data_IF_191607812827
#
_entry.id   IF_191607812827
#
_cell.length_a   1.000
_cell.length_b   1.000
_cell.length_c   1.000
_cell.angle_alpha   90.00
_cell.angle_beta   90.00
_cell.angle_gamma   90.00
#
_symmetry.space_group_name_H-M   'P 1'
#
loop_
_entity.id
_entity.type
_entity.pdbx_description
1 polymer ?
#
# COMPACT_ATOMS: atom_id res chain seq x y z
N UNK A 1 35.31 -1.04 18.93
CA UNK A 1 34.30 -2.40 17.66
C UNK A 1 33.07 -1.59 17.53
N UNK A 2 33.78 -1.04 15.69
CA UNK A 2 32.73 -0.23 15.13
C UNK A 2 31.66 -1.17 14.62
N UNK A 3 30.13 -0.50 14.92
CA UNK A 3 29.20 -1.90 14.04
C UNK A 3 29.32 -1.38 12.80
N UNK A 4 28.51 -2.36 11.83
CA UNK A 4 28.31 -2.46 10.72
C UNK A 4 27.51 -1.49 10.02
N UNK A 5 27.91 -0.76 9.07
CA UNK A 5 26.56 0.06 8.00
C UNK A 5 25.49 -0.77 7.93
N UNK A 6 24.78 0.27 8.19
CA UNK A 6 22.88 -0.10 7.90
C UNK A 6 23.31 -1.15 6.45
N UNK A 7 22.66 -1.98 6.56
CA UNK A 7 21.84 -3.05 5.40
C UNK A 7 20.78 -1.61 4.19
N UNK A 8 21.72 -0.97 3.30
CA UNK A 8 20.50 -0.76 2.44
C UNK A 8 20.23 -1.60 1.72
N UNK A 9 19.05 -1.75 1.81
CA UNK A 9 18.03 -2.67 1.05
C UNK A 9 18.02 -2.23 -0.25
N UNK A 10 18.75 -2.08 -1.32
CA UNK A 10 18.83 -1.21 -2.78
C UNK A 10 18.57 -3.13 -3.42
N UNK A 11 16.61 -2.29 -3.76
CA UNK A 11 16.49 -3.75 -4.44
C UNK A 11 16.26 -2.92 -5.91
N UNK A 12 17.20 -3.45 -6.62
CA UNK A 12 16.32 -2.93 -8.50
C UNK A 12 15.42 -3.18 -8.59
N UNK A 13 15.07 -1.41 -8.77
CA UNK A 13 13.71 -1.05 -9.58
C UNK A 13 14.02 -2.17 -10.76
N UNK A 14 13.13 -2.87 -10.76
CA UNK A 14 12.77 -3.69 -12.17
C UNK A 14 11.58 -2.67 -12.58
N UNK A 15 12.06 -2.25 -13.65
CA UNK A 15 10.76 -0.78 -14.31
C UNK A 15 10.22 -2.13 -14.43
N UNK A 16 8.47 -1.89 -14.49
CA UNK A 16 7.51 -2.03 -14.73
C UNK A 16 7.24 -1.98 -16.28
N UNK A 17 7.42 -2.41 -17.37
CA UNK A 17 7.14 -2.07 -18.81
C UNK A 17 5.57 -2.31 -18.65
N UNK A 18 4.54 -2.48 -18.07
CA UNK A 18 3.26 -2.76 -17.87
C UNK A 18 3.00 -1.45 -16.96
N UNK A 19 2.13 -0.85 -17.87
CA UNK A 19 1.01 0.70 -17.51
C UNK A 19 0.56 0.07 -16.68
N UNK A 20 0.53 -0.02 -15.47
CA UNK A 20 -0.85 0.34 -14.31
C UNK A 20 -2.01 0.97 -15.04
N UNK A 21 -3.08 -0.22 -15.05
CA UNK A 21 -3.88 1.24 -15.13
C UNK A 21 -4.81 1.50 -14.00
N UNK A 22 -4.35 2.96 -13.85
CA UNK A 22 -5.23 3.95 -12.41
C UNK A 22 -6.77 3.89 -12.98
N UNK A 23 -7.69 3.17 -12.17
CA UNK A 23 -9.06 3.29 -11.75
C UNK A 23 -9.23 4.58 -12.16
N UNK A 24 -10.20 5.57 -12.32
CA UNK A 24 -10.95 6.62 -12.33
C UNK A 24 -10.92 7.14 -10.72
N UNK A 25 -11.87 6.02 -10.12
CA UNK A 25 -12.44 6.70 -8.82
C UNK A 25 -11.13 6.68 -7.66
N UNK A 26 -9.87 5.81 -8.55
CA UNK A 26 -8.56 5.43 -7.07
C UNK A 26 -8.26 7.17 -6.59
N UNK A 27 -7.69 8.13 -7.42
CA UNK A 27 -6.86 8.90 -6.73
C UNK A 27 -7.66 9.73 -5.59
N UNK A 28 -9.63 9.98 -5.87
CA UNK A 28 -10.30 10.69 -5.21
C UNK A 28 -10.48 9.73 -3.97
N UNK A 29 -10.36 8.48 -4.08
CA UNK A 29 -10.51 7.95 -2.89
C UNK A 29 -8.91 7.65 -1.73
N UNK A 30 -8.05 7.76 -2.55
CA UNK A 30 -6.99 7.71 -1.94
C UNK A 30 -6.61 9.18 -1.18
N UNK A 31 -6.50 10.20 -1.93
CA UNK A 31 -6.75 11.21 -1.51
C UNK A 31 -7.68 11.73 -0.11
N UNK A 32 -8.91 11.14 -0.08
CA UNK A 32 -9.79 11.02 1.18
C UNK A 32 -9.05 10.26 1.84
N UNK A 33 -8.68 8.58 2.10
CA UNK A 33 -8.32 7.98 3.02
C UNK A 33 -7.10 8.22 3.56
N UNK A 34 -6.07 8.98 2.47
CA UNK A 34 -4.89 9.04 2.98
C UNK A 34 -4.09 10.21 2.63
N UNK A 35 -4.62 11.42 3.62
CA UNK A 35 -4.40 12.85 4.15
C UNK A 35 -3.17 13.63 4.25
N UNK A 36 -1.90 12.87 4.17
CA UNK A 36 -1.13 13.14 4.71
C UNK A 36 -0.49 13.93 3.69
N UNK A 37 0.07 15.00 4.04
CA UNK A 37 1.25 15.64 2.36
C UNK A 37 2.32 14.45 2.05
N UNK A 38 2.61 14.73 0.79
CA UNK A 38 3.71 13.75 -0.26
C UNK A 38 4.86 14.51 0.82
N UNK A 39 5.53 13.38 1.20
CA UNK A 39 6.63 12.81 2.31
C UNK A 39 6.73 12.81 3.74
N UNK A 40 4.92 12.90 4.17
CA UNK A 40 5.11 12.15 5.50
C UNK A 40 4.20 10.51 4.66
N UNK A 41 4.32 9.98 6.07
CA UNK A 41 4.73 8.43 6.14
C UNK A 41 3.73 8.01 6.83
N UNK A 42 3.28 6.75 7.38
CA UNK A 42 2.49 6.21 7.72
C UNK A 42 3.16 5.13 8.59
N UNK A 43 2.84 4.74 10.02
CA UNK A 43 3.21 3.61 10.82
C UNK A 43 2.33 2.24 9.93
N UNK A 44 3.04 1.25 10.08
CA UNK A 44 2.11 -0.44 9.94
C UNK A 44 0.67 -0.12 10.49
N UNK A 45 0.86 0.42 11.75
CA UNK A 45 -0.72 0.40 12.41
C UNK A 45 -1.71 1.96 12.08
N UNK A 46 -1.14 2.78 11.74
CA UNK A 46 -1.84 3.65 11.24
C UNK A 46 -2.27 3.12 9.39
N UNK A 47 -1.76 2.73 8.84
CA UNK A 47 -2.03 1.68 7.69
C UNK A 47 -2.82 0.59 7.63
N UNK A 48 -2.66 0.30 8.50
CA UNK A 48 -3.56 -1.16 8.92
C UNK A 48 -4.58 -0.48 9.33
N UNK A 49 -5.21 0.36 10.00
CA UNK A 49 -6.27 1.15 10.72
C UNK A 49 -7.20 2.11 9.33
N UNK A 50 -6.37 2.78 8.80
CA UNK A 50 -6.92 3.33 7.58
C UNK A 50 -7.58 2.07 6.66
N UNK A 51 -6.49 1.03 6.42
CA UNK A 51 -6.99 0.32 5.59
C UNK A 51 -8.26 -1.26 5.77
N UNK A 52 -8.54 -0.75 7.50
CA UNK A 52 -9.96 -1.68 7.96
C UNK A 52 -9.05 -2.88 7.95
N UNK A 53 -7.68 -3.21 8.24
CA UNK A 53 -7.06 -4.67 7.75
C UNK A 53 -6.45 -4.93 9.26
N UNK A 54 -5.58 -6.20 9.44
CA UNK A 54 -5.10 -6.22 10.87
C UNK A 54 -3.40 -6.11 10.38
N UNK A 55 -2.54 -5.49 11.39
CA UNK A 55 -1.68 -4.74 11.65
C UNK A 55 -0.57 -6.33 10.67
N UNK A 56 -0.80 -7.61 10.65
CA UNK A 56 0.04 -8.70 10.59
C UNK A 56 0.36 -8.86 9.32
N UNK A 57 -0.90 -8.15 8.39
CA UNK A 57 -1.21 -8.30 7.07
C UNK A 57 -0.24 -7.06 6.14
N UNK A 58 0.14 -6.05 6.85
CA UNK A 58 0.56 -4.69 6.64
C UNK A 58 1.93 -5.18 6.90
N UNK A 59 2.28 -5.70 8.07
CA UNK A 59 3.85 -6.18 8.32
C UNK A 59 4.52 -7.05 7.03
N UNK A 60 3.47 -8.53 7.12
CA UNK A 60 3.58 -9.20 6.04
C UNK A 60 3.89 -8.66 4.64
N UNK A 61 3.29 -7.72 4.17
CA UNK A 61 3.93 -7.31 2.62
C UNK A 61 5.30 -6.20 3.01
N UNK A 62 5.48 -6.04 4.07
CA UNK A 62 6.77 -4.89 4.48
C UNK A 62 7.66 -6.19 4.35
N UNK A 63 7.57 -7.23 5.05
CA UNK A 63 8.49 -8.16 5.16
C UNK A 63 8.85 -9.11 3.72
N UNK A 64 7.57 -9.30 3.26
CA UNK A 64 7.97 -9.61 1.45
C UNK A 64 8.11 -8.76 0.74
N UNK A 65 8.62 -7.78 0.99
CA UNK A 65 9.04 -6.32 -0.13
C UNK A 65 8.18 -6.28 -1.13
N UNK A 66 6.93 -6.05 -0.62
CA UNK A 66 6.00 -5.99 -1.60
C UNK A 66 5.09 -4.42 -1.45
N UNK A 67 5.36 -4.42 -0.13
CA UNK A 67 5.28 -2.61 0.30
C UNK A 67 6.52 -1.95 0.88
N UNK A 68 6.72 -0.92 -0.16
CA UNK A 68 8.12 -0.73 0.22
C UNK A 68 8.15 0.30 1.50
N UNK A 69 8.58 0.40 2.66
CA UNK A 69 8.90 1.27 3.80
C UNK A 69 10.24 1.19 4.23
N UNK A 70 10.72 2.11 5.17
CA UNK A 70 11.96 2.21 6.11
C UNK A 70 11.64 1.99 7.28
N UNK A 71 13.03 1.26 8.09
CA UNK A 71 12.80 0.72 9.43
C UNK A 71 13.54 2.04 10.25
N UNK A 72 12.79 2.89 11.00
CA UNK A 72 13.40 3.85 11.59
C UNK A 72 13.32 2.79 13.31
N UNK A 73 14.81 3.25 13.53
CA UNK A 73 15.47 2.86 14.94
C UNK A 73 14.12 3.00 16.26
N UNK A 74 13.70 2.55 17.21
CA UNK A 74 13.03 2.52 18.04
C UNK A 74 11.52 3.14 17.54
N UNK A 75 11.67 3.53 16.75
CA UNK A 75 9.92 3.68 16.30
C UNK A 75 9.12 2.70 15.06
N UNK A 76 9.66 1.99 14.37
CA UNK A 76 9.03 0.76 14.03
C UNK A 76 9.09 1.40 12.91
N UNK A 77 8.50 0.66 11.54
CA UNK A 77 8.53 0.47 10.17
C UNK A 77 7.81 1.87 9.77
N UNK A 78 8.25 3.20 9.09
CA UNK A 78 7.70 4.07 7.97
C UNK A 78 7.52 4.07 6.52
N UNK A 79 6.16 3.71 6.33
CA UNK A 79 5.60 3.73 4.73
C UNK A 79 5.07 4.80 4.07
N UNK A 80 6.40 5.29 3.24
CA UNK A 80 5.77 6.39 2.75
C UNK A 80 4.25 6.62 1.65
N UNK A 81 3.93 7.55 2.04
CA UNK A 81 2.20 7.69 0.98
C UNK A 81 2.50 7.20 -0.43
N UNK A 82 3.68 7.42 -1.50
CA UNK A 82 3.79 6.82 -2.75
C UNK A 82 3.60 5.48 -2.68
N UNK A 83 4.72 4.86 -1.77
CA UNK A 83 4.35 3.25 -1.49
C UNK A 83 3.32 3.16 -1.50
N UNK A 84 2.11 3.41 -0.58
CA UNK A 84 0.97 2.69 -0.32
C UNK A 84 0.24 2.63 -1.58
N UNK A 85 0.37 3.91 -2.40
CA UNK A 85 -0.63 4.60 -4.07
C UNK A 85 -0.10 2.88 -4.41
N UNK A 86 1.32 2.73 -5.03
CA UNK A 86 2.21 2.34 -5.66
C UNK A 86 1.59 0.67 -5.30
N UNK A 87 1.76 -0.05 -4.04
CA UNK A 87 1.17 -1.44 -3.56
C UNK A 87 -0.51 -1.55 -3.78
N UNK A 88 -1.24 -0.18 -3.71
CA UNK A 88 -2.93 -0.65 -3.36
C UNK A 88 -3.04 -0.50 -5.18
N UNK A 89 -2.22 -0.23 -6.08
CA UNK A 89 -2.59 -0.25 -7.63
C UNK A 89 -2.47 -1.46 -8.43
N UNK A 90 -0.91 -2.07 -7.70
CA UNK A 90 -0.51 -3.71 -7.56
C UNK A 90 -1.50 -4.73 -7.24
N UNK A 91 -2.13 -4.32 -6.15
CA UNK A 91 -2.88 -5.13 -5.29
C UNK A 91 -4.44 -5.48 -6.44
N UNK A 92 -4.23 -4.33 -6.68
CA UNK A 92 -5.84 -4.16 -7.53
C UNK A 92 -5.83 -4.88 -9.01
N UNK A 93 -4.57 -4.57 -9.69
CA UNK A 93 -4.30 -5.25 -10.99
C UNK A 93 -3.75 -7.11 -10.59
N UNK A 94 -3.43 -7.48 -9.57
CA UNK A 94 -3.38 -8.65 -9.70
C UNK A 94 -4.41 -9.10 -9.00
N UNK A 95 -5.92 -8.40 -8.72
CA UNK A 95 -6.91 -9.03 -7.81
C UNK A 95 -7.87 -9.14 -9.32
N UNK A 96 -7.63 -8.43 -10.05
CA UNK A 96 -8.39 -8.49 -11.84
C UNK A 96 -7.96 -9.50 -12.27
N UNK A 97 -6.79 -10.49 -11.83
CA UNK A 97 -6.54 -11.71 -12.80
C UNK A 97 -6.85 -12.80 -12.10
N UNK A 98 -7.46 -12.76 -10.89
CA UNK A 98 -7.85 -13.35 -10.16
C UNK A 98 -9.22 -13.71 -9.30
N UNK A 99 -10.15 -13.30 -9.89
CA UNK A 99 -11.82 -12.79 -9.56
C UNK A 99 -12.20 -14.91 -9.00
N UNK A 100 -11.92 -15.35 -8.28
CA UNK A 100 -12.87 -16.64 -7.70
C UNK A 100 -13.00 -16.08 -5.74
N UNK A 101 -14.56 -15.38 -5.42
CA UNK A 101 -15.18 -15.58 -4.37
C UNK A 101 -14.01 -15.71 -2.97
N UNK A 102 -14.57 -14.26 -2.31
CA UNK A 102 -14.45 -14.00 -1.25
C UNK A 102 -12.87 -13.19 -0.11
N UNK A 103 -13.47 -11.81 -0.54
CA UNK A 103 -13.16 -10.46 0.60
C UNK A 103 -13.27 -9.40 0.19
N UNK A 104 -14.74 -8.87 -0.31
CA UNK A 104 -15.22 -7.64 -0.84
C UNK A 104 -15.28 -6.58 0.12
N UNK A 105 -14.36 -6.35 0.79
CA UNK A 105 -14.48 -4.68 1.21
C UNK A 105 -14.30 -3.51 0.81
N UNK A 106 -13.61 -3.56 -0.56
CA UNK A 106 -13.81 -2.29 -1.57
C UNK A 106 -15.23 -2.63 -2.45
N UNK A 107 -15.43 -3.67 -3.38
CA UNK A 107 -16.59 -3.70 -3.68
C UNK A 107 -17.71 -3.44 -2.86
N UNK A 108 -17.99 -3.47 -1.88
CA UNK A 108 -19.13 -2.56 -1.09
C UNK A 108 -19.66 -0.93 -1.24
N UNK A 109 -18.43 -0.92 -1.22
CA UNK A 109 -18.39 0.77 -1.44
C UNK A 109 -18.42 0.87 -3.09
N UNK A 110 -17.69 0.47 -3.84
CA UNK A 110 -18.06 0.75 -5.23
C UNK A 110 -19.54 0.47 -5.60
N UNK A 111 -20.15 -0.60 -5.49
CA UNK A 111 -21.63 -1.61 -5.74
C UNK A 111 -22.48 -0.20 -5.27
N UNK A 112 -22.14 0.87 -3.84
CA UNK A 112 -22.75 2.22 -2.79
C UNK A 112 -22.72 2.98 -4.70
N UNK A 113 -21.68 3.54 -4.72
CA UNK A 113 -21.31 4.42 -5.81
C UNK A 113 -21.39 4.17 -7.28
N UNK A 114 -21.99 3.41 -7.45
CA UNK A 114 -22.40 3.33 -8.96
C UNK A 114 -24.09 2.70 -8.79
N UNK A 115 -24.57 2.84 -7.83
CA UNK A 115 -26.06 2.62 -7.08
C UNK A 115 -26.13 4.25 -7.32
N UNK A 116 -25.55 5.16 -7.35
CA UNK A 116 -26.36 6.40 -6.86
C UNK A 116 -26.07 7.52 -8.58
N UNK A 117 -25.48 7.09 -9.83
CA UNK A 117 -25.73 7.12 -10.69
C UNK A 117 -27.02 6.34 -11.69
#
# INVERSE_FOLDING_TARGET
MDAPPAYVCVREVRAPEAFVEVPSWFDDWFEETFPEPDGAGYTGRELARLLGRSTDTVYAALYAGSLEGSRVSGRGWLIPRPAVRLWLLECNAANDVQVSEGTDYWRHRKGLLDAEA
#
